data_IF_470057058347
#
_entry.id   IF_470057058347
#
_cell.length_a   1.000
_cell.length_b   1.000
_cell.length_c   1.000
_cell.angle_alpha   90.00
_cell.angle_beta   90.00
_cell.angle_gamma   90.00
#
_symmetry.space_group_name_H-M   'P 1'
#
loop_
_entity.id
_entity.type
_entity.pdbx_description
1 polymer ?
#
# COMPACT_ATOMS: atom_id res chain seq x y z
N UNK A 1 12.76 -4.45 84.86
CA UNK A 1 11.76 -4.94 84.82
C UNK A 1 11.34 -5.10 83.15
N UNK A 2 10.86 -6.44 82.85
CA UNK A 2 9.51 -6.74 82.71
C UNK A 2 9.22 -7.15 81.43
N UNK A 3 9.18 -7.78 80.72
CA UNK A 3 8.37 -9.29 80.85
C UNK A 3 7.13 -9.38 80.96
N UNK A 4 6.53 -9.51 80.26
CA UNK A 4 5.01 -10.57 80.14
C UNK A 4 4.45 -10.28 78.94
N UNK A 5 3.08 -11.31 78.30
CA UNK A 5 3.29 -12.45 76.97
C UNK A 5 2.24 -12.27 76.53
N UNK A 6 2.23 -13.96 75.45
CA UNK A 6 0.97 -14.90 75.74
C UNK A 6 -0.41 -15.08 74.93
N UNK A 7 -0.03 -15.92 74.32
CA UNK A 7 -1.73 -16.94 73.55
C UNK A 7 -2.41 -16.88 74.71
N UNK A 8 -3.53 -17.31 74.82
CA UNK A 8 -4.53 -18.93 74.53
C UNK A 8 -6.18 -18.32 74.37
N UNK A 9 -6.95 -19.40 73.34
CA UNK A 9 -7.23 -20.33 73.63
C UNK A 9 -8.84 -20.51 73.87
N UNK A 10 -9.70 -20.97 73.27
CA UNK A 10 -10.29 -21.85 73.74
C UNK A 10 -12.14 -21.81 72.33
N UNK A 11 -11.87 -23.01 71.74
CA UNK A 11 -12.50 -24.19 71.93
C UNK A 11 -14.31 -24.74 72.59
N UNK A 12 -15.13 -25.23 71.63
CA UNK A 12 -15.99 -26.15 72.04
C UNK A 12 -17.31 -26.34 71.64
N UNK A 13 -18.37 -27.11 71.32
CA UNK A 13 -17.96 -28.37 70.80
C UNK A 13 -19.53 -28.66 70.73
N UNK A 14 -20.20 -29.47 69.59
CA UNK A 14 -20.65 -30.82 69.80
C UNK A 14 -21.84 -31.27 68.82
N UNK A 15 -21.80 -32.64 68.13
CA UNK A 15 -22.66 -32.93 67.11
C UNK A 15 -23.99 -33.07 67.50
N UNK A 16 -25.22 -34.17 66.83
CA UNK A 16 -24.85 -35.28 65.85
C UNK A 16 -25.73 -35.48 64.26
N UNK A 17 -25.51 -36.50 63.77
CA UNK A 17 -26.30 -37.30 62.81
C UNK A 17 -27.40 -38.00 62.99
N UNK A 18 -27.93 -38.32 61.97
CA UNK A 18 -27.84 -39.72 61.70
C UNK A 18 -28.07 -40.05 60.18
N UNK A 19 -27.87 -41.86 60.00
CA UNK A 19 -27.79 -42.18 58.76
C UNK A 19 -28.80 -42.78 58.51
N UNK A 20 -29.17 -43.33 57.06
CA UNK A 20 -29.12 -45.03 56.61
C UNK A 20 -30.12 -45.37 55.04
N UNK A 21 -29.35 -45.83 54.01
CA UNK A 21 -29.88 -46.74 53.34
C UNK A 21 -30.97 -46.75 52.32
N UNK A 22 -30.71 -46.49 50.92
CA UNK A 22 -31.32 -47.83 50.16
C UNK A 22 -30.66 -48.57 48.87
N UNK A 23 -29.87 -48.93 48.39
CA UNK A 23 -29.41 -49.75 47.19
C UNK A 23 -30.68 -49.32 45.78
N UNK A 24 -29.66 -49.10 44.62
CA UNK A 24 -29.49 -50.25 43.79
C UNK A 24 -30.36 -49.93 42.50
N UNK A 25 -30.32 -50.17 41.33
CA UNK A 25 -30.59 -50.28 39.93
C UNK A 25 -29.85 -49.55 38.56
N UNK A 26 -28.78 -50.48 38.20
CA UNK A 26 -28.57 -50.40 36.61
C UNK A 26 -29.66 -51.29 35.94
N UNK A 27 -30.02 -50.77 34.50
CA UNK A 27 -29.97 -51.83 33.31
C UNK A 27 -29.31 -51.02 32.27
N UNK A 28 -28.62 -51.27 31.50
CA UNK A 28 -28.14 -51.22 30.29
C UNK A 28 -28.93 -51.39 28.99
N UNK A 29 -28.46 -51.29 28.05
CA UNK A 29 -28.48 -50.15 27.33
C UNK A 29 -29.28 -50.01 25.27
N UNK A 30 -29.61 -48.69 25.22
CA UNK A 30 -30.58 -48.77 23.84
C UNK A 30 -29.50 -47.61 23.23
N UNK A 31 -28.72 -48.13 22.08
CA UNK A 31 -28.85 -46.84 21.06
C UNK A 31 -29.56 -45.88 20.07
N UNK A 32 -29.17 -44.89 20.40
CA UNK A 32 -29.38 -44.01 18.87
C UNK A 32 -28.77 -42.50 19.04
N UNK A 33 -27.99 -42.19 18.05
CA UNK A 33 -27.32 -40.96 18.06
C UNK A 33 -28.76 -39.74 17.84
N UNK A 34 -28.78 -39.08 18.09
CA UNK A 34 -29.37 -37.61 17.38
C UNK A 34 -28.62 -36.40 17.65
N UNK A 35 -28.72 -35.90 16.57
CA UNK A 35 -28.13 -34.79 16.68
C UNK A 35 -28.51 -33.41 16.78
N UNK A 36 -27.96 -32.86 17.50
CA UNK A 36 -28.90 -31.27 17.95
C UNK A 36 -28.39 -30.38 17.31
N UNK A 37 -29.66 -30.18 16.79
CA UNK A 37 -30.23 -28.87 15.84
C UNK A 37 -29.93 -27.50 16.66
N UNK A 38 -28.48 -26.95 16.19
CA UNK A 38 -28.57 -25.16 16.44
C UNK A 38 -29.47 -24.28 16.12
N UNK A 39 -30.52 -24.14 16.57
CA UNK A 39 -30.88 -22.61 16.18
C UNK A 39 -30.14 -21.36 16.67
N UNK A 40 -29.95 -20.19 15.72
CA UNK A 40 -29.43 -19.25 15.97
C UNK A 40 -30.03 -17.56 15.71
N UNK A 41 -30.36 -17.41 16.93
CA UNK A 41 -31.46 -16.57 17.07
C UNK A 41 -30.05 -15.12 16.13
N UNK A 42 -30.43 -14.67 15.41
CA UNK A 42 -30.14 -13.16 15.09
C UNK A 42 -30.46 -11.74 15.67
N UNK A 43 -30.11 -11.34 16.42
CA UNK A 43 -30.65 -9.96 17.30
C UNK A 43 -28.80 -9.49 16.80
N UNK A 44 -29.22 -8.18 16.19
CA UNK A 44 -28.03 -6.89 15.60
C UNK A 44 -28.39 -6.16 16.60
N UNK A 45 -27.55 -5.41 17.34
CA UNK A 45 -27.03 -4.56 18.26
C UNK A 45 -26.42 -3.69 17.09
N UNK A 46 -26.91 -2.21 17.51
CA UNK A 46 -26.69 -0.60 16.98
C UNK A 46 -25.50 0.05 17.42
N UNK A 47 -24.77 0.58 16.51
CA UNK A 47 -23.91 1.80 16.46
C UNK A 47 -22.81 2.03 17.69
N UNK A 48 -21.87 2.25 17.17
CA UNK A 48 -20.53 3.52 17.80
C UNK A 48 -19.59 2.62 18.71
N UNK A 49 -18.45 2.53 17.67
CA UNK A 49 -17.33 3.10 18.17
C UNK A 49 -15.91 3.82 17.43
N UNK A 50 -15.31 4.19 17.42
CA UNK A 50 -14.44 4.21 16.53
C UNK A 50 -13.55 2.73 16.21
N UNK A 51 -13.55 2.04 15.27
CA UNK A 51 -12.88 1.14 15.18
C UNK A 51 -11.18 1.07 14.72
N UNK A 52 -10.51 0.81 15.53
CA UNK A 52 -9.08 0.81 15.02
C UNK A 52 -8.94 -0.12 13.89
N UNK A 53 -8.63 0.08 12.71
CA UNK A 53 -8.58 -1.05 11.87
C UNK A 53 -7.28 -1.94 11.80
N UNK A 54 -6.92 -3.20 11.50
CA UNK A 54 -5.99 -3.96 11.10
C UNK A 54 -5.73 -4.89 12.26
N UNK A 55 -6.22 -4.50 13.70
CA UNK A 55 -5.43 -5.27 14.95
C UNK A 55 -5.93 -6.34 16.00
N UNK A 56 -7.28 -6.20 15.67
CA UNK A 56 -8.09 -7.24 16.53
C UNK A 56 -7.96 -8.64 16.09
N UNK A 57 -7.92 -9.36 16.03
CA UNK A 57 -7.92 -11.04 16.24
C UNK A 57 -9.55 -11.34 16.53
N UNK A 58 -10.33 -11.20 16.10
CA UNK A 58 -11.61 -11.51 16.88
C UNK A 58 -11.58 -12.86 17.71
N UNK A 59 -12.38 -13.01 18.41
CA UNK A 59 -12.25 -14.27 19.16
C UNK A 59 -12.93 -15.32 18.48
N UNK A 60 -13.48 -14.49 17.49
CA UNK A 60 -14.64 -15.34 16.53
C UNK A 60 -15.01 -15.20 14.82
N UNK A 61 -13.40 -14.91 14.45
CA UNK A 61 -13.47 -14.87 13.34
C UNK A 61 -13.00 -16.64 12.79
N UNK A 62 -13.56 -17.10 12.05
CA UNK A 62 -13.42 -18.42 11.51
C UNK A 62 -11.96 -18.10 10.95
N UNK A 63 -11.14 -18.88 11.27
CA UNK A 63 -10.19 -19.26 10.94
C UNK A 63 -9.93 -19.52 9.03
N UNK A 64 -8.90 -18.82 8.31
CA UNK A 64 -8.84 -19.16 7.10
C UNK A 64 -9.24 -19.82 6.32
N UNK A 65 -8.46 -21.16 6.61
CA UNK A 65 -8.44 -22.46 6.30
C UNK A 65 -10.09 -22.79 6.77
N UNK A 66 -10.70 -22.70 7.60
CA UNK A 66 -12.03 -22.54 7.89
C UNK A 66 -13.53 -21.91 6.92
N UNK A 67 -13.02 -20.92 6.64
CA UNK A 67 -13.74 -19.69 5.49
C UNK A 67 -13.69 -20.56 3.86
N UNK A 68 -12.06 -21.13 3.96
CA UNK A 68 -12.14 -21.81 2.73
C UNK A 68 -12.67 -23.20 2.52
N UNK A 69 -12.91 -23.82 3.61
CA UNK A 69 -14.14 -25.14 3.82
C UNK A 69 -15.12 -24.44 3.21
N UNK A 70 -16.09 -23.46 4.53
CA UNK A 70 -17.42 -23.08 4.24
C UNK A 70 -17.84 -23.01 2.88
N UNK A 71 -16.94 -21.86 1.94
CA UNK A 71 -17.39 -21.73 0.62
C UNK A 71 -17.19 -22.61 -0.23
N UNK A 72 -15.91 -23.94 -0.35
CA UNK A 72 -16.41 -25.36 -0.74
C UNK A 72 -17.43 -26.39 -0.61
N UNK A 73 -18.31 -25.55 0.53
CA UNK A 73 -19.41 -26.47 0.84
C UNK A 73 -20.91 -25.53 0.30
N UNK A 74 -20.67 -24.68 0.12
CA UNK A 74 -21.71 -23.43 -0.70
C UNK A 74 -21.94 -23.78 -2.36
N UNK A 75 -20.52 -24.26 -2.44
CA UNK A 75 -20.73 -24.43 -4.29
C UNK A 75 -20.92 -26.20 -4.59
N UNK A 76 -21.70 -26.85 -3.80
CA UNK A 76 -21.72 -28.37 -3.72
C UNK A 76 -23.39 -29.06 -3.89
N UNK A 77 -24.07 -28.60 -4.84
CA UNK A 77 -25.51 -28.88 -5.18
C UNK A 77 -26.36 -28.84 -6.62
N UNK A 78 -25.28 -28.42 -7.52
CA UNK A 78 -25.86 -29.19 -9.34
C UNK A 78 -24.98 -29.66 -9.92
N UNK A 79 -25.66 -30.41 -10.71
CA UNK A 79 -24.69 -31.07 -11.16
C UNK A 79 -24.00 -30.29 -12.42
N UNK A 80 -22.91 -29.98 -12.42
CA UNK A 80 -21.79 -29.50 -13.31
C UNK A 80 -22.11 -30.43 -14.56
N UNK A 81 -21.98 -29.78 -15.43
CA UNK A 81 -21.70 -30.66 -17.05
C UNK A 81 -20.46 -30.63 -16.95
N UNK A 82 -19.60 -31.62 -17.36
CA UNK A 82 -18.57 -31.81 -17.24
C UNK A 82 -17.93 -30.96 -18.77
N UNK A 83 -17.18 -29.72 -18.89
CA UNK A 83 -16.73 -29.15 -19.39
C UNK A 83 -15.47 -29.49 -18.84
N UNK A 84 -14.39 -29.76 -19.51
CA UNK A 84 -12.70 -29.99 -18.81
C UNK A 84 -12.15 -29.18 -18.50
N UNK A 85 -12.68 -28.68 -16.89
CA UNK A 85 -11.68 -27.10 -16.52
C UNK A 85 -10.08 -27.82 -15.54
N UNK A 86 -9.48 -28.25 -16.38
CA UNK A 86 -7.99 -28.54 -16.28
C UNK A 86 -7.50 -27.91 -15.08
N UNK A 87 -7.45 -28.22 -13.89
CA UNK A 87 -6.77 -27.42 -13.03
C UNK A 87 -5.64 -26.80 -13.36
N UNK A 88 -5.50 -25.32 -13.98
CA UNK A 88 -4.24 -24.86 -14.33
C UNK A 88 -3.78 -24.34 -12.97
N UNK A 89 -2.56 -24.77 -12.57
CA UNK A 89 -1.60 -24.33 -11.91
C UNK A 89 -1.14 -22.84 -11.79
N UNK A 90 -1.48 -21.48 -10.88
CA UNK A 90 -0.95 -20.39 -11.30
C UNK A 90 0.56 -20.26 -11.51
N UNK A 91 0.62 -19.40 -12.28
CA UNK A 91 2.15 -19.10 -13.39
C UNK A 91 2.81 -17.93 -12.46
N UNK A 92 3.71 -18.98 -12.43
CA UNK A 92 5.21 -17.96 -11.66
C UNK A 92 5.59 -17.03 -12.93
N UNK A 93 5.33 -15.51 -12.80
CA UNK A 93 5.48 -14.44 -14.01
C UNK A 93 6.90 -14.38 -13.69
N UNK A 94 7.83 -14.78 -14.66
CA UNK A 94 9.56 -14.20 -14.69
C UNK A 94 10.00 -13.05 -15.11
N UNK A 95 9.13 -12.20 -16.11
CA UNK A 95 9.37 -10.80 -17.00
C UNK A 95 8.79 -9.81 -16.24
N UNK A 96 8.94 -8.99 -16.18
CA UNK A 96 8.43 -7.56 -16.08
C UNK A 96 7.00 -7.81 -16.58
N UNK A 97 6.42 -6.84 -16.15
CA UNK A 97 5.46 -6.92 -17.56
C UNK A 97 5.26 -5.18 -18.16
N UNK A 98 6.11 -4.30 -17.61
CA UNK A 98 7.03 -3.15 -17.96
C UNK A 98 7.85 -3.77 -19.42
N UNK A 99 7.60 -2.82 -20.75
CA UNK A 99 8.20 -3.73 -21.97
C UNK A 99 8.64 -1.92 -22.84
N UNK A 100 9.38 -1.41 -21.66
CA UNK A 100 9.89 0.55 -22.24
C UNK A 100 10.71 0.22 -23.72
N UNK A 101 11.18 -0.91 -24.13
CA UNK A 101 11.61 -1.02 -25.61
C UNK A 101 10.24 -1.42 -26.33
N UNK A 102 9.04 -1.75 -26.32
CA UNK A 102 7.90 -2.04 -27.05
C UNK A 102 6.99 -1.08 -26.87
N UNK A 103 7.31 -0.06 -25.50
CA UNK A 103 5.96 0.97 -25.68
C UNK A 103 5.93 1.95 -26.58
N UNK A 104 5.00 2.18 -27.80
CA UNK A 104 4.44 3.14 -27.78
C UNK A 104 3.96 4.32 -27.59
N UNK A 105 4.22 5.46 -27.95
CA UNK A 105 3.51 6.81 -27.82
C UNK A 105 3.43 7.81 -28.30
N UNK A 106 2.16 8.24 -29.16
CA UNK A 106 2.72 10.13 -29.72
C UNK A 106 2.89 10.95 -29.18
N UNK A 107 3.57 10.72 -28.22
CA UNK A 107 4.35 11.89 -27.12
C UNK A 107 6.15 11.89 -27.41
N UNK A 108 6.09 10.41 -27.97
CA UNK A 108 7.68 10.23 -27.62
C UNK A 108 8.20 9.29 -29.33
N UNK A 109 9.17 9.97 -30.03
CA UNK A 109 9.73 8.44 -31.32
C UNK A 109 9.80 7.63 -30.65
N UNK A 110 10.21 6.13 -31.23
CA UNK A 110 10.54 4.98 -30.95
C UNK A 110 12.23 4.59 -30.53
N UNK A 111 13.37 5.83 -31.06
CA UNK A 111 14.67 6.11 -30.91
C UNK A 111 14.46 7.05 -29.64
N UNK A 112 14.03 7.47 -28.72
CA UNK A 112 13.78 8.99 -28.05
C UNK A 112 14.87 8.51 -27.21
N UNK A 113 15.94 10.21 -26.95
CA UNK A 113 16.81 10.41 -25.92
C UNK A 113 16.39 9.87 -24.65
N UNK A 114 17.50 10.21 -23.82
CA UNK A 114 17.01 10.03 -21.90
C UNK A 114 17.20 11.70 -22.28
N UNK A 115 15.79 12.51 -21.15
CA UNK A 115 15.83 13.77 -21.00
C UNK A 115 15.55 14.60 -22.22
N UNK A 116 14.86 13.61 -23.23
CA UNK A 116 14.55 15.05 -24.37
C UNK A 116 14.19 16.00 -24.05
N UNK A 117 14.36 17.37 -24.32
CA UNK A 117 13.92 18.75 -23.91
C UNK A 117 12.48 18.53 -24.34
N UNK A 118 12.14 18.73 -25.82
CA UNK A 118 10.85 18.42 -26.31
C UNK A 118 9.77 17.90 -25.86
N UNK A 119 10.03 16.62 -25.12
CA UNK A 119 9.07 15.81 -24.39
C UNK A 119 9.25 16.49 -23.24
N UNK A 120 9.82 17.01 -22.51
CA UNK A 120 9.88 17.14 -21.18
C UNK A 120 9.26 18.49 -21.09
N UNK A 121 8.96 19.39 -21.97
CA UNK A 121 8.53 20.58 -22.31
C UNK A 121 7.05 20.21 -22.51
N UNK A 122 6.64 19.29 -23.24
CA UNK A 122 5.69 18.64 -23.75
C UNK A 122 4.59 17.84 -22.29
N UNK A 123 5.30 17.47 -21.56
CA UNK A 123 4.73 16.80 -20.24
C UNK A 123 4.36 18.03 -19.29
N UNK A 124 5.51 19.30 -19.19
CA UNK A 124 5.34 20.52 -18.31
C UNK A 124 4.26 20.95 -18.78
N UNK A 125 3.73 21.09 -20.23
CA UNK A 125 2.40 21.72 -20.70
C UNK A 125 1.22 20.68 -20.61
N UNK A 126 1.28 19.76 -20.77
CA UNK A 126 -0.38 18.54 -20.28
C UNK A 126 -0.28 18.89 -18.83
N UNK A 127 0.87 18.81 -17.91
CA UNK A 127 0.43 19.04 -16.43
C UNK A 127 0.19 20.30 -16.33
N UNK A 128 0.47 20.99 -16.48
CA UNK A 128 0.45 22.76 -16.06
C UNK A 128 -1.74 22.55 -16.27
N UNK A 129 -1.94 22.18 -17.30
CA UNK A 129 -3.31 21.99 -17.86
C UNK A 129 -4.08 21.58 -17.16
N UNK A 130 -3.46 20.29 -16.47
CA UNK A 130 -4.32 19.53 -15.58
C UNK A 130 -4.53 19.93 -14.19
N UNK A 131 -5.56 19.81 -13.28
CA UNK A 131 -6.08 20.55 -11.66
C UNK A 131 -5.04 18.95 -10.97
N UNK A 132 -4.99 19.17 -10.10
CA UNK A 132 -4.71 18.53 -8.92
C UNK A 132 -5.17 17.27 -8.66
N UNK A 133 -7.03 17.37 -8.61
CA UNK A 133 -7.77 16.32 -7.99
C UNK A 133 -7.85 15.39 -9.68
N UNK A 134 -8.10 16.13 -10.53
CA UNK A 134 -7.40 15.41 -12.15
C UNK A 134 -6.39 14.61 -12.59
N UNK A 135 -5.12 14.91 -12.25
CA UNK A 135 -4.15 14.48 -12.12
C UNK A 135 -4.06 13.51 -10.92
N UNK A 136 -4.98 13.15 -9.86
CA UNK A 136 -4.84 12.28 -8.70
C UNK A 136 -5.60 11.20 -9.48
N UNK A 137 -6.45 11.33 -10.12
CA UNK A 137 -7.14 10.17 -11.02
C UNK A 137 -6.67 9.27 -11.80
N UNK A 138 -5.94 10.09 -12.66
CA UNK A 138 -5.07 9.35 -13.55
C UNK A 138 -4.11 8.92 -12.51
N UNK A 139 -3.16 9.02 -12.01
CA UNK A 139 -2.45 8.45 -10.74
C UNK A 139 -2.84 7.26 -10.08
N UNK A 140 -4.39 7.50 -9.84
CA UNK A 140 -4.97 6.24 -9.35
C UNK A 140 -5.43 5.08 -9.58
N UNK A 141 -5.87 5.78 -11.00
CA UNK A 141 -6.45 4.60 -12.04
C UNK A 141 -5.35 3.66 -13.14
N UNK A 142 -3.92 4.50 -12.86
CA UNK A 142 -2.47 3.62 -13.32
C UNK A 142 -1.94 2.57 -12.10
N UNK A 143 -1.70 3.23 -10.97
CA UNK A 143 -1.67 2.17 -10.02
C UNK A 143 -2.30 1.17 -9.64
N UNK A 144 -4.00 1.67 -9.99
CA UNK A 144 -4.61 0.55 -9.35
C UNK A 144 -4.75 -0.65 -10.53
N UNK A 145 -4.48 -0.29 -11.46
CA UNK A 145 -4.38 -1.13 -12.82
C UNK A 145 -2.84 -2.29 -12.82
N UNK A 146 -2.16 -1.55 -12.67
CA UNK A 146 -0.41 -1.95 -12.47
C UNK A 146 -0.62 -2.98 -11.14
N UNK A 147 -1.17 -2.82 -9.83
CA UNK A 147 -1.70 -3.52 -8.71
C UNK A 147 -2.66 -4.82 -9.30
N UNK A 148 -3.20 -5.00 -9.99
CA UNK A 148 -4.27 -5.84 -10.64
C UNK A 148 -5.41 -5.43 -9.52
N UNK A 149 -5.63 -4.54 -8.84
CA UNK A 149 -7.12 -3.89 -8.48
C UNK A 149 -8.16 -4.13 -9.25
N UNK A 150 -8.09 -3.19 -10.56
CA UNK A 150 -8.69 -2.35 -11.26
C UNK A 150 -8.54 -3.82 -12.59
N UNK A 151 -9.44 -3.35 -13.96
CA UNK A 151 -9.34 -3.76 -15.35
C UNK A 151 -8.74 -5.26 -15.00
N UNK A 152 -8.43 -6.44 -14.23
CA UNK A 152 -8.49 -7.87 -14.23
C UNK A 152 -9.14 -8.47 -14.88
N UNK A 153 -8.39 -8.78 -16.14
CA UNK A 153 -9.28 -10.20 -17.31
C UNK A 153 -9.39 -11.10 -16.22
N UNK A 154 -10.34 -12.15 -16.95
CA UNK A 154 -10.61 -13.45 -16.44
C UNK A 154 -9.25 -14.20 -16.43
N UNK A 155 -8.45 -13.92 -17.70
CA UNK A 155 -6.92 -14.55 -18.19
C UNK A 155 -6.09 -13.91 -17.09
N UNK A 156 -6.11 -13.26 -16.75
CA UNK A 156 -4.82 -12.70 -15.69
C UNK A 156 -5.50 -13.15 -14.26
N UNK A 157 -6.35 -13.23 -14.07
CA UNK A 157 -7.30 -13.93 -12.94
C UNK A 157 -6.74 -15.31 -12.76
N UNK A 158 -6.81 -15.67 -13.84
CA UNK A 158 -6.67 -17.46 -13.85
C UNK A 158 -5.27 -17.82 -14.11
N UNK A 159 -4.25 -16.54 -14.50
CA UNK A 159 -2.69 -16.71 -14.39
C UNK A 159 -2.03 -17.03 -13.08
N UNK A 160 -2.88 -16.32 -12.29
CA UNK A 160 -2.65 -15.22 -10.74
C UNK A 160 -2.97 -16.83 -9.64
N UNK A 161 -4.02 -16.86 -10.30
CA UNK A 161 -4.88 -18.12 -8.95
C UNK A 161 -5.20 -17.67 -8.08
N UNK A 162 -5.57 -16.22 -7.90
CA UNK A 162 -6.49 -15.48 -7.23
C UNK A 162 -7.17 -14.71 -7.53
N UNK A 163 -8.11 -14.01 -6.88
CA UNK A 163 -9.33 -13.08 -7.42
C UNK A 163 -8.10 -11.13 -7.29
N UNK A 164 -7.47 -10.95 -6.35
CA UNK A 164 -7.00 -9.92 -6.74
C UNK A 164 -5.47 -9.74 -6.53
N UNK A 165 -5.20 -8.65 -6.87
CA UNK A 165 -3.68 -8.36 -6.64
C UNK A 165 -2.98 -8.06 -5.50
N UNK A 166 -4.09 -7.44 -4.57
CA UNK A 166 -3.48 -7.56 -3.24
C UNK A 166 -3.58 -8.86 -2.56
N UNK A 167 -3.87 -10.19 -2.93
CA UNK A 167 -3.92 -11.15 -2.77
C UNK A 167 -2.34 -11.80 -2.68
N UNK A 168 -2.35 -11.67 -4.31
CA UNK A 168 -0.90 -12.46 -5.14
C UNK A 168 0.20 -11.70 -4.15
N UNK A 169 0.37 -9.98 -3.88
CA UNK A 169 1.01 -9.63 -3.14
C UNK A 169 2.10 -10.22 -2.03
N UNK A 170 1.03 -11.01 -1.30
CA UNK A 170 1.52 -11.85 -0.10
C UNK A 170 2.02 -13.24 -0.44
N UNK A 171 2.00 -13.67 -1.97
CA UNK A 171 2.59 -15.61 -1.94
C UNK A 171 3.49 -15.32 -2.55
N UNK A 172 3.95 -16.96 -2.66
CA UNK A 172 5.74 -17.05 -3.20
C UNK A 172 5.95 -16.01 -4.66
N UNK A 173 4.68 -16.55 -5.41
CA UNK A 173 4.60 -16.55 -6.83
C UNK A 173 4.19 -14.96 -7.27
N UNK A 174 3.99 -14.30 -6.44
CA UNK A 174 3.60 -12.97 -6.74
C UNK A 174 4.67 -11.88 -6.72
N UNK A 175 6.23 -12.14 -6.31
CA UNK A 175 7.33 -11.65 -7.00
C UNK A 175 7.31 -10.59 -7.72
N UNK A 176 7.20 -10.87 -9.03
CA UNK A 176 7.45 -10.28 -9.97
C UNK A 176 6.30 -8.91 -9.86
N UNK A 177 5.13 -9.09 -9.20
CA UNK A 177 4.09 -7.94 -9.35
C UNK A 177 4.81 -6.71 -7.97
N UNK A 178 5.45 -7.96 -6.97
CA UNK A 178 6.33 -6.73 -5.89
C UNK A 178 7.44 -6.05 -6.51
N UNK A 179 7.84 -6.64 -7.76
CA UNK A 179 9.33 -5.83 -7.96
C UNK A 179 8.92 -4.89 -9.15
N UNK A 180 7.11 -5.39 -10.08
CA UNK A 180 6.83 -4.10 -11.04
C UNK A 180 6.08 -2.95 -10.10
N UNK A 181 5.71 -3.36 -9.17
CA UNK A 181 5.36 -1.95 -8.42
C UNK A 181 6.15 -1.22 -7.31
N UNK A 182 7.62 -2.14 -7.43
CA UNK A 182 8.72 -1.41 -6.57
C UNK A 182 9.50 0.02 -7.94
N UNK A 183 9.62 -1.11 -9.17
CA UNK A 183 9.89 -0.42 -10.12
C UNK A 183 8.91 0.88 -10.12
N UNK A 184 7.99 0.94 -10.38
CA UNK A 184 6.80 1.59 -10.56
C UNK A 184 6.88 2.89 -9.90
N UNK A 185 6.63 2.72 -8.24
CA UNK A 185 6.98 3.84 -7.23
C UNK A 185 8.41 4.64 -7.73
N UNK A 186 9.27 4.18 -7.67
CA UNK A 186 10.77 5.01 -7.92
C UNK A 186 11.01 5.55 -9.20
N UNK A 187 10.38 5.20 -9.86
CA UNK A 187 10.38 5.62 -11.60
C UNK A 187 9.54 6.62 -11.50
N UNK A 188 8.20 6.57 -10.37
CA UNK A 188 7.20 7.65 -10.43
C UNK A 188 7.92 8.80 -9.60
N UNK A 189 8.36 8.70 -8.50
CA UNK A 189 9.52 9.40 -7.47
C UNK A 189 10.13 10.04 -8.14
N UNK A 190 11.62 9.00 -9.18
CA UNK A 190 12.00 10.12 -10.07
C UNK A 190 11.61 10.78 -10.49
N UNK A 191 10.57 10.26 -11.55
CA UNK A 191 10.18 11.36 -12.86
C UNK A 191 9.43 12.55 -11.99
N UNK A 192 8.70 12.75 -10.86
CA UNK A 192 8.10 13.89 -10.36
C UNK A 192 9.53 15.03 -9.88
N UNK A 193 10.37 14.32 -9.31
CA UNK A 193 11.62 15.06 -8.73
C UNK A 193 12.19 15.75 -10.36
N UNK A 194 12.58 14.97 -11.48
CA UNK A 194 12.88 15.71 -12.77
C UNK A 194 12.15 16.73 -13.04
N UNK A 195 10.92 16.37 -12.71
CA UNK A 195 9.25 17.90 -13.20
C UNK A 195 9.68 18.88 -12.39
N UNK A 196 10.30 18.74 -11.33
CA UNK A 196 10.71 20.06 -10.11
C UNK A 196 12.03 20.59 -10.89
N UNK A 197 12.53 19.60 -10.97
CA UNK A 197 14.20 19.70 -11.22
C UNK A 197 14.59 20.74 -12.51
N UNK A 198 13.92 19.86 -13.64
CA UNK A 198 13.41 20.52 -14.82
C UNK A 198 12.83 21.78 -14.89
N UNK A 199 12.08 22.44 -13.60
CA UNK A 199 11.63 24.32 -14.01
C UNK A 199 12.89 24.85 -14.08
N UNK A 200 13.48 25.50 -14.80
CA UNK A 200 14.08 26.40 -14.86
C UNK A 200 13.89 27.72 -15.19
N UNK A 201 12.52 28.29 -14.97
CA UNK A 201 11.97 29.82 -15.00
C UNK A 201 12.52 29.89 -13.69
N UNK A 202 11.06 30.97 -13.10
CA UNK A 202 11.73 31.73 -11.89
C UNK A 202 11.36 30.66 -10.54
N UNK A 203 11.72 31.17 -9.64
CA UNK A 203 11.99 30.45 -8.23
C UNK A 203 10.27 30.13 -7.82
N UNK A 204 9.77 31.11 -8.44
CA UNK A 204 7.87 31.36 -7.81
C UNK A 204 7.33 30.37 -8.68
N UNK A 205 7.48 30.24 -10.47
CA UNK A 205 7.17 28.86 -10.98
C UNK A 205 6.93 27.68 -10.53
N UNK A 206 8.56 27.84 -10.39
CA UNK A 206 8.72 26.37 -9.19
C UNK A 206 8.41 26.29 -7.86
N UNK A 207 8.09 26.99 -7.73
CA UNK A 207 7.36 26.84 -5.88
C UNK A 207 5.57 26.43 -5.84
N UNK A 208 5.29 27.44 -7.33
CA UNK A 208 3.82 26.93 -7.79
C UNK A 208 3.74 25.70 -8.27
N UNK A 209 4.95 25.25 -8.77
CA UNK A 209 4.74 23.62 -9.31
C UNK A 209 5.35 22.30 -7.98
N UNK A 210 5.90 23.02 -7.22
CA UNK A 210 6.34 22.35 -5.73
C UNK A 210 4.82 22.05 -4.90
N UNK A 211 4.16 23.33 -4.98
CA UNK A 211 2.49 23.48 -4.36
C UNK A 211 1.92 22.79 -5.29
N UNK A 212 1.87 22.36 -6.20
CA UNK A 212 0.80 21.11 -7.02
C UNK A 212 0.97 20.18 -6.94
N UNK A 213 2.53 20.17 -6.68
CA UNK A 213 3.01 18.06 -5.97
C UNK A 213 2.43 17.94 -4.48
N UNK A 214 1.99 18.98 -3.54
CA UNK A 214 2.03 19.02 -2.65
C UNK A 214 0.40 18.79 -2.31
N UNK A 215 -0.29 19.61 -3.49
CA UNK A 215 -1.98 19.02 -3.58
C UNK A 215 -2.15 17.61 -4.25
N UNK A 216 -1.51 17.50 -5.06
CA UNK A 216 -1.74 16.00 -5.61
C UNK A 216 -1.86 15.13 -4.34
N UNK A 217 -0.42 15.11 -3.51
CA UNK A 217 -0.32 14.13 -2.50
C UNK A 217 -1.56 14.19 -1.66
N UNK A 218 -1.98 15.47 -1.19
CA UNK A 218 -3.47 15.41 -0.37
C UNK A 218 -4.43 14.94 -0.88
N UNK A 219 -4.63 15.43 -2.18
CA UNK A 219 -5.47 14.47 -2.67
C UNK A 219 -5.62 13.44 -3.05
N UNK A 220 -4.43 12.58 -3.46
CA UNK A 220 -4.11 11.23 -3.19
C UNK A 220 -4.21 10.53 -1.94
N UNK A 221 -3.60 11.22 -0.75
CA UNK A 221 -4.38 10.70 0.28
C UNK A 221 -5.76 10.62 0.63
N UNK A 222 -6.56 11.81 0.76
CA UNK A 222 -7.67 12.48 1.50
C UNK A 222 -9.06 12.04 0.50
N UNK A 223 -8.79 12.39 -0.85
CA UNK A 223 -10.07 12.38 -1.80
C UNK A 223 -9.94 10.45 -2.56
N UNK A 224 -8.71 10.04 -2.97
CA UNK A 224 -8.69 9.07 -3.48
C UNK A 224 -8.03 7.71 -2.58
N UNK A 225 -7.73 7.91 -1.51
CA UNK A 225 -6.68 7.06 -0.89
C UNK A 225 -6.46 5.71 -1.39
N UNK A 226 -5.49 6.51 -2.32
CA UNK A 226 -4.36 6.15 -2.98
C UNK A 226 -3.13 5.99 -2.41
N UNK A 227 -2.84 5.26 -0.99
CA UNK A 227 -1.51 5.33 -0.12
C UNK A 227 -0.33 5.07 -0.87
N UNK A 228 -0.27 4.10 -1.85
CA UNK A 228 0.89 3.70 -3.15
C UNK A 228 1.51 5.00 -3.69
N UNK A 229 0.38 5.83 -4.54
CA UNK A 229 0.44 7.14 -5.03
C UNK A 229 0.96 8.40 -4.21
N UNK A 230 -0.23 8.72 -3.06
CA UNK A 230 0.68 9.47 -2.26
C UNK A 230 2.11 9.07 -1.68
N UNK A 231 2.48 7.98 -1.24
CA UNK A 231 3.72 7.68 -0.97
C UNK A 231 5.24 7.90 -1.94
N UNK A 232 4.62 7.91 -2.80
CA UNK A 232 5.50 8.22 -4.17
C UNK A 232 5.71 9.54 -4.75
N UNK A 233 4.52 10.35 -4.62
CA UNK A 233 5.00 12.05 -4.19
C UNK A 233 5.49 12.47 -3.28
N UNK A 234 5.10 11.97 -2.22
CA UNK A 234 6.13 12.01 -0.98
C UNK A 234 7.55 12.01 -0.79
N UNK A 235 7.71 10.69 -1.68
CA UNK A 235 9.50 10.23 -1.74
C UNK A 235 9.91 11.16 -2.50
N UNK A 236 9.49 11.64 -3.75
CA UNK A 236 10.03 12.67 -4.46
C UNK A 236 10.20 14.18 -4.02
N UNK A 237 9.16 14.30 -3.04
CA UNK A 237 9.40 15.64 -2.07
C UNK A 237 10.52 15.33 -1.17
N UNK A 238 11.07 14.33 -0.78
CA UNK A 238 11.64 13.95 0.14
C UNK A 238 13.01 13.68 -0.03
N UNK A 239 13.52 13.76 -1.55
CA UNK A 239 14.36 13.47 -2.24
C UNK A 239 15.49 14.19 -2.00
N UNK A 240 16.45 13.81 -1.60
CA UNK A 240 17.70 15.19 -0.67
C UNK A 240 17.95 16.59 -2.11
N UNK A 241 17.98 15.91 -3.09
CA UNK A 241 17.60 16.72 -4.15
C UNK A 241 16.90 17.89 -4.50
N UNK A 242 15.28 17.80 -3.73
CA UNK A 242 14.23 18.49 -3.65
C UNK A 242 14.19 19.19 -2.33
N UNK A 243 14.62 18.61 -1.56
CA UNK A 243 14.34 18.83 0.13
C UNK A 243 15.43 20.03 0.70
N UNK A 244 16.39 20.13 -0.57
CA UNK A 244 17.74 21.20 -0.27
C UNK A 244 17.41 22.37 -1.36
N UNK A 245 16.77 22.41 -1.55
CA UNK A 245 16.20 23.63 -2.74
C UNK A 245 15.44 25.06 -1.51
N UNK A 246 16.11 25.54 -0.83
CA UNK A 246 16.05 26.79 0.09
C UNK A 246 15.06 27.45 -0.05
N UNK A 247 15.71 28.19 -1.67
CA UNK A 247 15.31 29.38 -2.09
C UNK A 247 13.68 29.09 -2.51
N UNK A 248 13.38 27.48 -2.70
CA UNK A 248 12.14 27.08 -3.67
C UNK A 248 11.26 27.18 -2.23
N UNK A 249 11.72 26.30 -1.08
CA UNK A 249 11.14 25.84 -0.04
C UNK A 249 10.76 27.28 0.75
N UNK A 250 11.73 28.05 0.70
CA UNK A 250 11.17 29.39 1.33
C UNK A 250 10.19 30.33 0.52
N UNK A 251 10.13 30.41 -0.95
CA UNK A 251 9.20 30.68 -1.87
C UNK A 251 7.69 30.55 -1.66
N UNK A 252 7.44 29.12 -1.57
CA UNK A 252 6.83 28.14 -1.16
C UNK A 252 5.98 28.55 0.37
N UNK A 253 7.33 28.77 1.03
CA UNK A 253 6.61 29.45 2.65
C UNK A 253 5.61 30.78 2.17
N UNK A 254 6.35 31.65 1.64
CA UNK A 254 5.94 33.21 1.25
C UNK A 254 4.16 33.15 0.68
N UNK A 255 3.97 32.37 -0.38
CA UNK A 255 3.55 32.08 -1.70
C UNK A 255 2.34 31.79 -1.73
N UNK A 256 2.19 30.38 -0.43
CA UNK A 256 1.30 29.33 -0.47
C UNK A 256 1.91 28.37 0.98
N UNK A 257 1.25 29.46 1.86
CA UNK A 257 1.39 29.35 2.95
C UNK A 257 0.99 27.74 3.90
N UNK A 258 -0.80 27.41 3.92
CA UNK A 258 -1.06 26.39 3.69
C UNK A 258 -1.05 25.56 2.72
N UNK A 259 -0.30 25.61 2.15
CA UNK A 259 0.46 24.54 0.91
C UNK A 259 1.71 24.05 1.97
N UNK A 260 2.26 24.71 2.67
CA UNK A 260 3.81 24.47 3.18
C UNK A 260 3.45 23.73 4.57
N UNK A 261 2.11 24.27 5.25
CA UNK A 261 1.79 23.58 6.47
C UNK A 261 0.89 22.41 5.95
N UNK A 262 0.22 22.16 5.11
CA UNK A 262 -0.07 20.98 4.77
C UNK A 262 0.91 19.97 4.72
N UNK A 263 1.91 20.31 4.24
CA UNK A 263 3.13 19.50 4.05
C UNK A 263 3.98 19.24 5.38
N UNK A 264 3.90 20.17 5.88
CA UNK A 264 4.99 19.97 7.44
C UNK A 264 4.14 19.40 8.23
N UNK A 265 2.81 19.79 8.40
CA UNK A 265 2.34 19.74 9.58
C UNK A 265 1.20 17.68 9.11
N UNK A 266 0.87 17.85 8.14
CA UNK A 266 -0.49 16.85 7.90
C UNK A 266 0.40 15.78 6.91
N UNK A 267 0.87 16.00 6.04
CA UNK A 267 1.39 14.68 4.94
C UNK A 267 2.64 13.83 5.30
N UNK A 268 3.98 15.56 5.85
CA UNK A 268 5.14 14.16 6.24
C UNK A 268 5.10 13.83 7.58
N UNK A 269 4.60 14.34 8.46
CA UNK A 269 3.60 13.35 9.77
C UNK A 269 2.84 12.05 9.76
N UNK A 270 2.39 11.97 8.56
CA UNK A 270 1.12 11.29 8.69
C UNK A 270 2.13 9.97 7.50
N UNK A 271 3.00 10.42 6.37
CA UNK A 271 3.45 9.41 5.93
C UNK A 271 4.72 8.70 6.72
N UNK A 272 5.27 9.45 7.73
CA UNK A 272 5.93 9.05 8.74
C UNK A 272 5.14 7.83 9.72
N UNK A 273 4.43 8.11 10.15
CA UNK A 273 3.33 7.35 10.95
C UNK A 273 2.89 5.63 10.31
N UNK A 274 2.89 5.95 8.94
CA UNK A 274 2.49 5.09 8.16
C UNK A 274 3.26 3.65 7.97
N UNK A 275 4.70 4.50 7.96
CA UNK A 275 5.86 3.57 7.51
C UNK A 275 6.46 3.00 9.14
N UNK A 276 6.08 3.84 10.34
CA UNK A 276 6.20 3.17 11.33
C UNK A 276 4.83 2.20 12.17
N UNK A 277 3.96 2.05 11.57
CA UNK A 277 2.96 1.20 11.55
C UNK A 277 2.13 1.48 12.70
N UNK A 278 2.27 2.93 12.71
CA UNK A 278 1.13 3.38 14.30
C UNK A 278 0.15 3.67 13.64
N UNK A 279 0.03 4.32 12.09
CA UNK A 279 -1.88 5.08 11.16
C UNK A 279 -1.82 3.66 10.63
N UNK A 280 -3.22 3.85 10.82
CA UNK A 280 -4.23 2.83 9.74
C UNK A 280 -5.17 3.74 8.56
N UNK A 281 -5.05 3.27 7.51
CA UNK A 281 -6.05 4.17 6.85
C UNK A 281 -7.02 2.94 6.52
N UNK A 282 -8.43 4.31 6.83
CA UNK A 282 -10.19 3.82 6.73
C UNK A 282 -10.39 2.64 5.83
N UNK A 283 -10.58 1.68 5.94
CA UNK A 283 -11.38 0.79 4.37
C UNK A 283 -11.95 1.61 3.82
N UNK A 284 -13.16 1.94 4.31
CA UNK A 284 -13.72 2.60 3.45
C UNK A 284 -13.89 3.73 2.42
N UNK A 285 -12.27 3.97 2.82
CA UNK A 285 -11.66 4.97 1.70
C UNK A 285 -10.85 4.76 1.11
N UNK A 286 -10.15 3.53 0.99
CA UNK A 286 -8.95 3.21 0.26
C UNK A 286 -9.16 2.71 -0.56
N UNK A 287 -8.34 3.06 -1.95
CA UNK A 287 -8.32 2.73 -3.10
C UNK A 287 -7.14 1.60 -3.69
N UNK A 288 -6.26 2.23 -2.38
CA UNK A 288 -4.89 1.30 -2.96
C UNK A 288 -4.03 1.28 -1.28
N UNK A 289 -3.86 0.80 -0.26
CA UNK A 289 -3.28 0.58 0.21
C UNK A 289 -2.04 0.48 0.66
N UNK A 290 -1.26 1.26 2.10
CA UNK A 290 -0.04 1.43 2.02
C UNK A 290 0.93 0.08 2.36
N UNK A 291 1.27 -0.49 0.97
CA UNK A 291 2.14 -1.87 0.39
C UNK A 291 3.47 -1.72 1.03
N UNK A 292 4.08 -0.43 0.60
CA UNK A 292 5.54 -0.64 0.57
C UNK A 292 6.20 -1.12 1.29
N UNK A 293 6.23 -0.67 2.97
CA UNK A 293 6.82 -1.46 4.10
C UNK A 293 6.52 -3.17 3.39
N UNK A 294 5.47 -3.79 3.08
CA UNK A 294 5.53 -5.15 2.60
C UNK A 294 6.52 -5.55 1.65
N UNK A 295 6.46 -5.04 0.59
CA UNK A 295 7.07 -5.09 -0.97
C UNK A 295 9.07 -5.32 -0.53
N UNK A 296 9.04 -3.89 0.55
CA UNK A 296 10.32 -4.01 0.75
C UNK A 296 11.04 -5.49 1.61
N UNK A 297 10.12 -5.61 2.75
CA UNK A 297 10.11 -6.53 4.10
C UNK A 297 10.15 -7.91 2.97
N UNK A 298 9.50 -8.30 1.75
CA UNK A 298 9.81 -9.48 0.81
C UNK A 298 10.93 -9.34 -0.39
N UNK A 299 10.67 -8.56 -0.81
CA UNK A 299 11.99 -8.22 -1.67
C UNK A 299 13.39 -7.49 -1.53
N UNK A 300 14.24 -8.36 -0.51
CA UNK A 300 15.58 -7.98 -0.23
C UNK A 300 16.16 -7.26 -1.81
N UNK A 301 16.00 -6.03 -1.50
CA UNK A 301 16.32 -5.54 -3.00
C UNK A 301 18.32 -5.29 -2.66
N UNK A 302 19.17 -5.65 -2.90
CA UNK A 302 20.64 -5.19 -3.05
C UNK A 302 21.07 -3.97 -3.68
N UNK A 303 19.71 -3.55 -4.44
CA UNK A 303 19.76 -2.44 -5.37
C UNK A 303 19.07 -0.97 -3.95
N UNK A 304 18.42 -1.45 -3.26
CA UNK A 304 18.18 -0.29 -2.57
C UNK A 304 19.28 0.52 -1.56
N UNK A 305 20.00 1.59 -2.14
CA UNK A 305 20.69 2.49 -1.56
C UNK A 305 20.09 3.37 -0.54
N UNK A 306 20.61 3.14 0.76
CA UNK A 306 20.61 3.93 2.12
C UNK A 306 20.01 4.72 2.02
N UNK A 307 18.36 4.68 2.20
CA UNK A 307 17.61 5.03 2.99
C UNK A 307 17.24 3.81 3.91
N UNK A 308 17.40 4.30 5.19
CA UNK A 308 17.69 3.47 6.90
C UNK A 308 16.08 3.11 6.88
N UNK A 309 15.80 1.83 6.53
CA UNK A 309 14.14 1.36 6.36
C UNK A 309 13.56 1.56 8.07
N UNK A 310 12.27 1.89 7.74
CA UNK A 310 11.92 2.05 9.25
C UNK A 310 12.38 1.17 10.46
N UNK A 311 12.29 0.24 9.96
CA UNK A 311 12.29 -1.70 10.94
C UNK A 311 14.15 -2.00 10.77
N UNK A 312 15.00 -1.19 10.04
CA UNK A 312 16.22 -1.43 10.37
C UNK A 312 16.62 -0.56 11.71
N UNK A 313 16.04 0.12 12.55
CA UNK A 313 16.21 0.41 14.02
C UNK A 313 15.95 -0.38 15.08
N UNK A 314 16.86 -0.03 16.04
CA UNK A 314 17.19 -2.21 17.15
C UNK A 314 15.84 -1.77 17.62
N UNK A 315 15.46 -0.80 18.55
CA UNK A 315 14.15 -0.72 19.13
C UNK A 315 12.29 -0.79 19.03
N UNK A 316 12.18 -0.79 17.62
CA UNK A 316 10.87 -0.95 17.25
C UNK A 316 10.63 -2.01 16.28
N UNK A 317 12.09 -2.19 15.93
CA UNK A 317 11.89 -3.23 14.04
C UNK A 317 11.17 -4.36 14.37
N UNK A 318 10.70 -5.19 14.96
CA UNK A 318 10.05 -6.66 15.47
C UNK A 318 8.29 -5.83 15.44
N UNK A 319 8.25 -5.00 16.05
CA UNK A 319 6.61 -4.59 16.12
C UNK A 319 6.26 -3.76 15.14
N UNK A 320 7.01 -3.16 14.14
CA UNK A 320 7.02 -2.44 12.70
C UNK A 320 6.81 -3.94 11.78
N UNK A 321 7.60 -4.51 12.01
CA UNK A 321 7.46 -5.64 10.71
C UNK A 321 6.58 -6.51 11.24
N UNK A 322 5.68 -6.89 12.41
CA UNK A 322 4.83 -7.43 12.58
C UNK A 322 3.37 -6.67 12.59
N UNK A 323 3.44 -5.62 12.73
CA UNK A 323 2.18 -4.62 12.13
C UNK A 323 2.21 -4.65 10.87
N UNK A 324 3.17 -4.71 10.23
CA UNK A 324 2.79 -4.62 8.19
C UNK A 324 2.65 -5.81 7.67
N UNK A 325 2.98 -6.95 8.29
CA UNK A 325 2.84 -8.61 7.84
C UNK A 325 1.18 -8.85 8.21
N UNK A 326 0.83 -8.08 9.65
CA UNK A 326 -1.02 -7.74 9.52
C UNK A 326 -1.59 -7.74 9.46
N UNK A 327 -0.96 -6.41 8.46
CA UNK A 327 -1.68 -5.53 7.70
C UNK A 327 -1.53 -6.16 6.19
N UNK A 328 -0.85 -6.60 5.72
CA UNK A 328 -0.84 -7.66 4.55
C UNK A 328 -2.04 -8.62 4.86
N UNK A 329 -2.18 -9.09 5.46
CA UNK A 329 -2.91 -10.06 5.48
C UNK A 329 -4.64 -9.28 5.24
N UNK A 330 -4.95 -8.22 5.94
CA UNK A 330 -5.86 -7.70 5.98
C UNK A 330 -6.11 -7.09 4.37
N UNK A 331 -5.20 -6.63 3.62
CA UNK A 331 -5.21 -6.28 2.40
C UNK A 331 -5.86 -7.21 1.30
N UNK A 332 -4.62 -8.83 1.59
CA UNK A 332 -5.08 -9.87 0.67
C UNK A 332 -6.88 -10.21 0.69
N UNK A 333 -7.42 -9.95 2.41
CA UNK A 333 -8.57 -10.36 2.56
C UNK A 333 -9.61 -9.39 1.34
N UNK A 334 -9.14 -8.24 1.25
CA UNK A 334 -10.38 -6.92 1.75
C UNK A 334 -10.31 -7.09 -0.10
N UNK A 335 -9.35 -7.72 -1.16
CA UNK A 335 -8.95 -6.93 -2.51
C UNK A 335 -10.26 -6.53 -2.89
N UNK A 336 -11.15 -6.91 -2.91
CA UNK A 336 -12.81 -6.76 -3.93
C UNK A 336 -13.09 -5.55 -3.15
N UNK A 337 -12.59 -5.00 -2.07
CA UNK A 337 -13.38 -3.80 -1.32
C UNK A 337 -12.53 -2.15 -2.08
N UNK A 338 -11.37 -2.60 -1.97
CA UNK A 338 -10.33 -2.07 -2.86
C UNK A 338 -11.00 -1.70 -4.38
N UNK A 339 -11.04 -2.69 -4.60
CA UNK A 339 -11.41 -2.96 -6.39
C UNK A 339 -12.83 -2.19 -6.33
N UNK A 340 -13.90 -2.50 -5.42
CA UNK A 340 -15.30 -1.93 -5.92
C UNK A 340 -15.19 0.13 -5.25
N UNK A 341 -14.10 0.11 -4.45
CA UNK A 341 -14.04 1.59 -3.90
C UNK A 341 -13.37 2.39 -4.82
N UNK A 342 -12.07 1.86 -5.32
CA UNK A 342 -11.12 2.69 -6.72
C UNK A 342 -12.54 3.19 -7.86
N UNK A 343 -13.84 2.16 -8.21
CA UNK A 343 -14.29 1.70 -9.45
C UNK A 343 -15.44 3.04 -8.84
N UNK A 344 -15.82 3.06 -7.64
CA UNK A 344 -16.68 3.61 -7.29
C UNK A 344 -16.42 5.17 -7.08
N UNK A 345 -14.60 5.76 -6.69
CA UNK A 345 -14.04 7.19 -7.30
C UNK A 345 -14.02 7.34 -8.68
N UNK A 346 -13.37 6.17 -9.36
CA UNK A 346 -13.39 6.82 -10.77
C UNK A 346 -14.68 6.68 -11.73
N UNK A 347 -15.90 6.36 -11.25
CA UNK A 347 -16.99 6.22 -12.25
C UNK A 347 -17.11 7.18 -12.58
N UNK A 348 -17.03 7.62 -13.82
CA UNK A 348 -17.63 8.64 -14.94
C UNK A 348 -16.09 9.40 -14.97
N UNK A 349 -15.40 8.62 -14.76
CA UNK A 349 -13.94 9.92 -15.02
C UNK A 349 -13.67 9.52 -16.55
N UNK A 350 -13.47 10.73 -17.10
CA UNK A 350 -13.06 11.11 -18.54
C UNK A 350 -11.82 11.28 -18.72
N UNK A 351 -10.81 10.38 -18.98
CA UNK A 351 -9.67 10.12 -19.35
C UNK A 351 -9.18 10.73 -20.86
N UNK A 352 -8.53 11.78 -20.23
CA UNK A 352 -7.10 12.33 -21.40
C UNK A 352 -6.24 11.50 -21.63
N UNK A 353 -6.08 10.83 -22.90
CA UNK A 353 -5.31 9.69 -23.27
C UNK A 353 -3.71 9.80 -23.01
N UNK A 354 -3.55 11.65 -23.33
CA UNK A 354 -2.06 11.61 -23.24
C UNK A 354 -1.72 12.33 -21.73
N UNK A 355 -2.79 12.11 -20.92
CA UNK A 355 -2.58 12.44 -19.43
C UNK A 355 -2.14 11.20 -19.02
N UNK A 356 -3.22 10.14 -18.89
CA UNK A 356 -3.36 9.15 -18.61
C UNK A 356 -1.61 8.74 -19.36
N UNK A 357 -0.82 8.27 -20.21
CA UNK A 357 0.54 8.24 -20.89
C UNK A 357 1.25 9.07 -19.67
N UNK A 358 1.38 10.10 -18.96
CA UNK A 358 2.41 10.65 -18.22
C UNK A 358 2.66 9.72 -17.15
N UNK A 359 1.66 9.27 -16.30
CA UNK A 359 1.27 8.11 -15.04
C UNK A 359 1.61 6.56 -15.48
N UNK A 360 2.05 6.53 -17.23
CA UNK A 360 2.69 4.74 -17.16
C UNK A 360 3.71 4.83 -17.01
N UNK A 361 4.33 3.43 -16.48
CA UNK A 361 5.76 3.37 -15.56
C UNK A 361 6.29 3.42 -17.11
N UNK A 362 5.89 2.72 -18.12
CA UNK A 362 6.58 2.75 -19.69
C UNK A 362 6.96 3.84 -20.19
N UNK A 363 6.19 4.81 -20.29
CA UNK A 363 6.52 6.06 -20.65
C UNK A 363 7.30 6.47 -20.14
N UNK A 364 7.35 6.88 -18.66
CA UNK A 364 8.26 7.70 -17.53
C UNK A 364 9.68 6.81 -17.35
N UNK A 365 9.94 5.25 -17.91
CA UNK A 365 11.35 4.74 -18.24
C UNK A 365 11.89 5.28 -18.87
N UNK A 366 10.81 5.24 -20.12
CA UNK A 366 11.63 6.23 -21.73
C UNK A 366 11.91 7.19 -21.30
N UNK A 367 11.00 8.40 -20.74
CA UNK A 367 11.51 9.48 -20.74
C UNK A 367 12.51 9.70 -19.69
N UNK A 368 12.71 9.19 -19.00
CA UNK A 368 14.18 8.98 -18.21
C UNK A 368 15.30 8.68 -18.86
N UNK A 369 15.38 7.41 -19.00
CA UNK A 369 16.70 6.94 -19.39
C UNK A 369 16.63 6.34 -21.01
N UNK A 370 15.54 6.80 -21.92
CA UNK A 370 15.51 6.74 -23.49
C UNK A 370 15.27 5.37 -23.33
N UNK A 371 15.31 5.59 -25.36
CA UNK A 371 14.86 3.98 -25.96
C UNK A 371 15.74 3.10 -25.33
N UNK A 372 17.04 3.04 -25.36
CA UNK A 372 18.29 2.14 -24.90
C UNK A 372 18.61 1.76 -23.93
N UNK A 373 18.53 3.13 -22.88
CA UNK A 373 19.23 3.42 -21.29
C UNK A 373 17.96 2.31 -20.21
N UNK A 374 16.33 2.16 -20.91
CA UNK A 374 15.51 2.14 -19.85
C UNK A 374 15.70 0.43 -19.68
N UNK A 375 16.10 -0.28 -20.60
CA UNK A 375 16.28 -2.02 -20.53
C UNK A 375 17.84 -2.27 -19.36
N UNK A 376 18.31 -1.47 -19.00
CA UNK A 376 19.77 -1.59 -18.46
C UNK A 376 19.66 -2.20 -16.88
N UNK A 377 20.38 -2.04 -16.51
CA UNK A 377 19.85 -2.64 -14.84
C UNK A 377 19.64 -1.62 -14.00
N UNK A 378 18.52 -1.97 -12.96
CA UNK A 378 17.61 -1.28 -12.22
C UNK A 378 18.71 -0.23 -11.25
N UNK A 379 19.91 -0.97 -11.05
CA UNK A 379 20.47 0.18 -10.52
C UNK A 379 21.25 0.78 -10.79
N UNK A 380 22.09 -0.13 -11.77
CA UNK A 380 22.87 1.10 -12.57
C UNK A 380 22.42 2.15 -13.51
N UNK A 381 20.58 2.27 -13.67
CA UNK A 381 19.55 3.51 -13.90
C UNK A 381 19.22 4.19 -12.88
N UNK A 382 19.52 3.96 -11.40
CA UNK A 382 19.02 5.05 -10.84
C UNK A 382 20.36 5.55 -9.88
N UNK A 383 21.37 4.37 -9.59
CA UNK A 383 22.42 5.17 -9.26
C UNK A 383 23.17 6.67 -10.66
N UNK A 384 22.75 5.97 -11.86
CA UNK A 384 23.88 7.21 -12.45
C UNK A 384 22.33 8.64 -12.46
N UNK A 385 20.82 8.28 -12.49
CA UNK A 385 19.98 9.32 -11.93
C UNK A 385 20.51 9.64 -10.52
N UNK A 386 20.33 9.55 -10.13
CA UNK A 386 20.86 9.73 -8.58
C UNK A 386 21.93 11.00 -8.79
N UNK A 387 23.55 11.12 -9.77
CA UNK A 387 23.85 11.92 -10.12
C UNK A 387 23.30 13.77 -10.86
N UNK A 388 22.03 12.74 -12.24
CA UNK A 388 21.69 13.62 -12.32
C UNK A 388 20.85 14.73 -11.83
N UNK A 389 20.01 13.75 -10.97
CA UNK A 389 19.01 14.92 -10.19
C UNK A 389 19.84 16.00 -9.48
N UNK A 390 20.94 15.41 -9.01
CA UNK A 390 22.27 15.96 -8.00
C UNK A 390 23.09 17.32 -8.40
N UNK A 391 23.38 16.73 -9.98
CA UNK A 391 23.40 18.05 -10.89
C UNK A 391 22.67 18.92 -11.58
N UNK A 392 21.39 18.86 -11.53
CA UNK A 392 20.26 19.30 -11.88
C UNK A 392 19.89 20.49 -10.47
N UNK A 393 19.77 19.72 -9.50
CA UNK A 393 19.23 20.45 -7.95
C UNK A 393 20.71 21.90 -7.70
N UNK A 394 22.07 21.11 -7.99
CA UNK A 394 23.26 22.17 -7.65
C UNK A 394 23.15 23.54 -8.85
N UNK A 395 22.65 23.11 -10.13
CA UNK A 395 22.25 24.43 -10.81
C UNK A 395 21.09 24.93 -10.92
N UNK A 396 20.55 24.63 -10.58
CA UNK A 396 18.99 25.77 -10.36
C UNK A 396 19.63 26.47 -8.60
N UNK A 397 19.84 25.53 -7.54
CA UNK A 397 20.25 26.38 -6.49
C UNK A 397 21.84 25.93 -5.85
N UNK A 398 22.73 26.75 -6.43
CA UNK A 398 24.18 26.09 -5.90
C UNK A 398 24.12 26.22 -4.15
N UNK A 399 25.33 25.28 -4.03
CA UNK A 399 25.20 25.69 -2.39
C UNK A 399 26.08 26.58 -2.07
N UNK A 400 26.17 27.16 -0.90
CA UNK A 400 26.77 28.52 -0.13
C UNK A 400 28.28 27.71 0.23
N UNK A 401 28.69 28.76 -0.83
CA UNK A 401 30.48 28.20 -0.78
C UNK A 401 30.88 28.63 0.96
N UNK A 402 31.18 27.67 1.26
CA UNK A 402 31.59 27.98 2.70
C UNK A 402 33.06 28.66 2.81
N UNK A 403 32.91 29.98 2.99
CA UNK A 403 33.68 30.65 3.06
C UNK A 403 35.20 30.79 4.21
#
# INVERSE_FOLDING_TARGET
MSVAPRLKSRSGSVAPSPSFSRHRSLPSPSSSLRRPQIRVNLDCPSSNSDWNGYTELYPHAHSYVERLRVERFLECDQPRVEDGDAYCLPVVEAVSSFKPSMYMSPLMAQENKPLEVGILRRVKELLSEVDHCTAAKHITKADCTVARILEVTPEVQKMMGVSSGMELLTLPHGQRLRLDLLERFQTMATTLAVEMLGCTGTTEERASLLHKMIQIAAELKSTMGNMFGFAAVMRALELPQVSRLEQTWTALRQRHTEGAILYEKTLRPFMKSLNEGRESCSLSNTTFPHVLPLLFLLEKSAAADEALEPWETVEAGVDVVMFHLGAARTFAQQGSVYRSIAETKLKGFEERAEVTELFLTDFQMRLLWGSRGAEENQALRYGKFDQVLTALSNKLEPPVRAG
#
